data_IF_460213792435
#
_entry.id   IF_460213792435
#
_cell.length_a   1.000
_cell.length_b   1.000
_cell.length_c   1.000
_cell.angle_alpha   90.00
_cell.angle_beta   90.00
_cell.angle_gamma   90.00
#
_symmetry.space_group_name_H-M   'P 1'
#
loop_
_entity.id
_entity.type
_entity.pdbx_description
1 polymer ?
#
# COMPACT_ATOMS: atom_id res chain seq x y z
N UNK A 1 21.99 -8.93 22.77
CA UNK A 1 20.55 -9.35 23.86
C UNK A 1 20.13 -7.55 24.13
N UNK A 2 21.69 -6.91 25.01
CA UNK A 2 21.51 -5.92 26.22
C UNK A 2 21.51 -4.64 24.95
N UNK A 3 22.60 -4.39 23.60
CA UNK A 3 21.97 -3.50 23.21
C UNK A 3 21.02 -3.09 21.98
N UNK A 4 20.47 -3.86 21.27
CA UNK A 4 19.04 -4.17 21.12
C UNK A 4 17.62 -3.40 21.86
N UNK A 5 18.09 -4.14 22.80
CA UNK A 5 17.44 -3.02 24.09
C UNK A 5 17.70 -1.85 24.36
N UNK A 6 18.50 -1.50 24.18
CA UNK A 6 19.53 0.00 24.29
C UNK A 6 18.69 0.74 23.01
N UNK A 7 19.28 0.36 21.53
CA UNK A 7 18.24 0.88 20.72
C UNK A 7 17.32 1.09 20.28
N UNK A 8 15.85 0.17 20.86
CA UNK A 8 14.80 -0.05 20.61
C UNK A 8 14.12 0.92 21.80
N UNK A 9 15.04 1.11 23.12
CA UNK A 9 14.83 2.46 24.42
C UNK A 9 15.34 3.62 23.65
N UNK A 10 16.04 3.58 22.89
CA UNK A 10 15.80 5.10 22.19
C UNK A 10 14.94 5.52 20.96
N UNK A 11 14.45 4.55 20.30
CA UNK A 11 13.51 4.93 19.67
C UNK A 11 12.09 6.09 19.98
N UNK A 12 11.94 7.04 20.05
CA UNK A 12 11.15 7.68 20.81
C UNK A 12 9.48 7.26 20.28
N UNK A 13 9.38 6.64 19.35
CA UNK A 13 7.92 6.31 18.55
C UNK A 13 7.55 4.81 18.99
N UNK A 14 8.24 3.69 19.56
CA UNK A 14 8.40 2.76 20.67
C UNK A 14 8.18 3.14 21.67
N UNK A 15 8.67 4.14 22.13
CA UNK A 15 8.59 4.75 23.75
C UNK A 15 7.07 5.08 24.34
N UNK A 16 6.82 5.64 23.09
CA UNK A 16 5.44 6.27 22.70
C UNK A 16 3.99 5.30 22.48
N UNK A 17 4.62 4.37 22.43
CA UNK A 17 3.88 3.17 22.11
C UNK A 17 2.87 3.50 20.80
N UNK A 18 3.53 4.58 20.30
CA UNK A 18 2.31 4.20 18.44
C UNK A 18 2.42 3.34 17.69
N UNK A 19 3.93 2.71 18.03
CA UNK A 19 4.21 1.35 17.38
C UNK A 19 4.88 0.32 18.29
N UNK A 20 4.35 -0.94 17.86
CA UNK A 20 4.58 -2.56 18.73
C UNK A 20 5.08 -3.22 17.62
N UNK A 21 6.39 -3.81 18.23
CA UNK A 21 7.43 -5.00 17.60
C UNK A 21 6.66 -6.07 17.08
N UNK A 22 6.18 -6.39 16.59
CA UNK A 22 5.37 -7.27 15.91
C UNK A 22 6.42 -8.68 15.56
N UNK A 23 7.31 -8.60 15.22
CA UNK A 23 7.78 -9.31 14.71
C UNK A 23 9.89 -9.39 14.80
N UNK A 24 10.66 -9.58 15.12
CA UNK A 24 12.23 -9.17 14.89
C UNK A 24 13.09 -10.71 14.48
N UNK A 25 13.16 -10.21 13.02
CA UNK A 25 14.17 -11.15 12.55
C UNK A 25 15.88 -10.57 12.30
N UNK A 26 16.33 -11.69 12.42
CA UNK A 26 18.02 -11.06 12.49
C UNK A 26 18.46 -12.14 11.20
N UNK A 27 19.14 -10.79 10.19
CA UNK A 27 19.91 -11.41 9.26
C UNK A 27 20.94 -10.87 9.19
N UNK A 28 22.10 -12.14 9.70
CA UNK A 28 23.83 -11.56 9.74
C UNK A 28 23.23 -10.55 10.82
N UNK A 29 24.13 -9.73 9.74
CA UNK A 29 24.49 -8.40 11.11
C UNK A 29 23.52 -7.09 11.33
N UNK A 30 22.21 -7.83 10.69
CA UNK A 30 20.95 -6.67 10.38
C UNK A 30 20.22 -7.00 11.18
N UNK A 31 19.53 -6.43 12.51
CA UNK A 31 18.60 -6.92 12.98
C UNK A 31 17.32 -6.15 12.13
N UNK A 32 16.20 -6.75 11.65
CA UNK A 32 15.17 -6.24 11.20
C UNK A 32 13.84 -6.09 12.19
N UNK A 33 13.12 -5.32 12.12
CA UNK A 33 12.46 -5.46 13.46
C UNK A 33 11.00 -4.97 11.90
N UNK A 34 9.74 -5.81 12.64
CA UNK A 34 8.42 -5.52 12.07
C UNK A 34 7.63 -4.98 12.85
N UNK A 35 7.54 -3.41 12.59
CA UNK A 35 6.70 -2.58 13.58
C UNK A 35 5.35 -2.54 13.31
N UNK A 36 3.81 -2.34 13.53
CA UNK A 36 2.73 -2.09 13.48
C UNK A 36 2.18 -1.52 14.66
N UNK A 37 1.58 -0.19 13.69
CA UNK A 37 1.00 0.32 14.69
C UNK A 37 -0.41 -0.44 15.31
N UNK A 38 -0.44 -0.54 16.79
CA UNK A 38 -1.03 -1.21 17.73
C UNK A 38 -2.36 -0.52 17.84
N UNK A 39 -3.54 -0.26 16.57
CA UNK A 39 -5.04 -0.16 16.72
C UNK A 39 -5.50 -0.74 15.96
N UNK A 40 -4.91 -0.07 14.19
CA UNK A 40 -5.74 -0.63 13.18
C UNK A 40 -5.34 -0.96 12.10
N UNK A 41 -5.29 -1.95 12.01
CA UNK A 41 -4.52 -3.02 10.60
C UNK A 41 -4.54 -1.89 9.49
N UNK A 42 -3.38 -1.66 8.82
CA UNK A 42 -2.49 -0.87 7.65
C UNK A 42 -1.36 0.15 8.35
N UNK A 43 -0.19 -0.60 8.27
CA UNK A 43 1.26 -0.41 8.04
C UNK A 43 2.12 -1.15 8.28
N UNK A 44 2.89 -2.04 7.86
CA UNK A 44 4.03 -2.60 8.18
C UNK A 44 5.25 -1.38 8.09
N UNK A 45 6.19 -1.30 9.14
CA UNK A 45 7.01 -0.25 8.96
C UNK A 45 8.29 -1.11 9.57
N UNK A 46 8.78 -1.09 8.67
CA UNK A 46 10.26 -1.78 8.40
C UNK A 46 11.49 -1.21 8.51
N UNK A 47 11.91 -1.27 10.22
CA UNK A 47 13.39 -0.89 10.51
C UNK A 47 14.45 -1.44 10.78
N UNK A 48 15.79 -0.98 10.37
CA UNK A 48 16.49 -2.04 10.56
C UNK A 48 17.98 -1.40 10.98
N UNK A 49 18.42 -1.80 12.01
CA UNK A 49 19.53 -1.85 12.41
C UNK A 49 20.95 -2.34 12.18
N UNK A 50 22.02 -2.04 12.10
CA UNK A 50 23.23 -2.02 12.05
C UNK A 50 24.18 -2.04 12.68
N UNK A 51 24.88 -3.47 13.42
CA UNK A 51 25.85 -3.13 14.57
C UNK A 51 27.20 -2.78 14.00
N UNK A 52 27.62 -1.23 13.82
CA UNK A 52 28.98 -0.74 14.01
C UNK A 52 30.42 -1.69 14.54
N UNK A 53 30.26 -2.55 15.19
CA UNK A 53 31.18 -3.41 16.10
C UNK A 53 31.10 -4.64 15.63
N UNK A 54 30.38 -5.22 14.88
CA UNK A 54 30.84 -6.70 14.64
C UNK A 54 31.42 -6.39 13.51
N UNK A 55 32.79 -6.35 13.40
CA UNK A 55 33.96 -6.85 12.32
C UNK A 55 33.87 -8.32 11.59
N UNK A 56 33.80 -8.91 10.61
CA UNK A 56 34.34 -10.19 10.63
C UNK A 56 34.53 -10.06 9.01
N UNK A 57 35.39 -10.49 8.63
CA UNK A 57 35.72 -10.81 7.36
C UNK A 57 35.10 -12.42 6.75
N UNK A 58 33.73 -12.23 5.94
CA UNK A 58 33.06 -13.19 5.88
C UNK A 58 32.87 -13.24 3.72
N UNK A 59 33.77 -13.23 3.17
CA UNK A 59 33.49 -13.96 1.71
C UNK A 59 32.67 -14.62 0.99
N UNK A 60 31.11 -14.49 1.02
CA UNK A 60 30.96 -15.07 0.52
C UNK A 60 29.90 -14.01 -0.22
N UNK A 61 30.68 -13.74 -1.55
CA UNK A 61 29.80 -12.65 -2.53
C UNK A 61 28.32 -12.90 -2.72
N UNK A 62 27.72 -11.76 -2.33
CA UNK A 62 26.07 -11.94 -2.41
C UNK A 62 26.30 -11.20 -3.98
N UNK A 63 26.23 -11.82 -4.78
CA UNK A 63 26.46 -11.74 -6.46
C UNK A 63 25.35 -10.80 -6.87
N UNK A 64 24.00 -11.16 -6.32
CA UNK A 64 23.13 -10.44 -6.39
C UNK A 64 22.87 -8.66 -5.57
N UNK A 65 23.56 -8.50 -4.34
CA UNK A 65 24.30 -7.77 -3.96
C UNK A 65 25.44 -6.43 -4.34
N UNK A 66 25.88 -7.43 -5.05
CA UNK A 66 27.44 -6.71 -6.05
C UNK A 66 26.72 -6.06 -7.08
N UNK A 67 25.74 -6.62 -7.67
CA UNK A 67 25.07 -6.53 -8.99
C UNK A 67 23.94 -5.14 -8.48
N UNK A 68 23.12 -5.61 -7.56
CA UNK A 68 22.12 -4.47 -7.36
C UNK A 68 22.81 -3.00 -6.50
N UNK A 69 24.21 -3.13 -6.43
CA UNK A 69 24.99 -1.70 -6.02
C UNK A 69 24.89 -0.93 -7.25
N UNK A 70 26.38 -2.02 -8.14
CA UNK A 70 26.67 -2.23 -9.57
C UNK A 70 25.70 -1.27 -10.21
N UNK A 71 24.29 -1.85 -10.95
CA UNK A 71 23.55 -1.63 -11.55
C UNK A 71 22.43 -1.06 -11.32
N UNK A 72 21.98 -0.85 -10.23
CA UNK A 72 21.10 0.07 -9.80
C UNK A 72 21.20 0.89 -8.45
N UNK A 73 22.52 1.24 -7.96
CA UNK A 73 23.02 2.15 -7.28
C UNK A 73 22.60 2.25 -5.87
N UNK A 74 21.97 0.97 -5.24
CA UNK A 74 22.35 0.12 -3.98
C UNK A 74 23.02 0.98 -3.15
N UNK A 75 22.92 1.28 -1.85
CA UNK A 75 24.35 1.73 -1.13
C UNK A 75 24.51 -0.14 -0.38
N UNK A 76 25.44 -0.23 0.30
CA UNK A 76 25.69 -1.53 0.91
C UNK A 76 24.93 -2.51 1.69
N UNK A 77 24.18 -1.28 2.19
CA UNK A 77 23.10 -1.99 3.30
C UNK A 77 22.17 -2.12 2.77
N UNK A 78 21.28 -1.60 1.75
CA UNK A 78 20.04 -1.42 1.00
C UNK A 78 20.31 -3.01 -0.16
N UNK A 79 21.20 -3.10 -0.34
CA UNK A 79 21.57 -4.29 -1.09
C UNK A 79 21.59 -5.42 -0.36
N UNK A 80 22.19 -5.44 1.00
CA UNK A 80 22.05 -6.69 1.94
C UNK A 80 20.65 -6.83 2.06
N UNK A 81 20.06 -6.05 2.59
CA UNK A 81 18.74 -5.77 2.70
C UNK A 81 17.64 -6.70 1.71
N UNK A 82 18.15 -6.02 1.00
CA UNK A 82 17.21 -6.64 -0.68
C UNK A 82 17.72 -8.10 -0.67
N UNK A 83 18.81 -8.40 -1.14
CA UNK A 83 19.30 -9.64 -1.46
C UNK A 83 19.08 -10.69 -0.43
N UNK A 84 19.09 -10.14 0.71
CA UNK A 84 18.96 -11.68 1.89
C UNK A 84 17.60 -11.51 1.44
N UNK A 85 16.42 -11.57 1.07
CA UNK A 85 14.70 -11.44 0.72
C UNK A 85 14.80 -12.08 -0.60
N UNK A 86 15.45 -12.43 -1.17
CA UNK A 86 15.38 -12.89 -2.21
C UNK A 86 16.34 -14.54 -2.01
N UNK A 87 15.63 -15.80 -2.17
CA UNK A 87 16.21 -16.80 -2.51
C UNK A 87 17.55 -16.82 -3.25
N UNK A 88 18.42 -17.70 -2.97
CA UNK A 88 20.27 -17.20 -3.47
C UNK A 88 20.18 -17.65 -4.92
N UNK A 89 20.26 -17.32 -5.98
CA UNK A 89 20.30 -17.41 -7.08
C UNK A 89 21.48 -18.13 -7.68
N UNK A 90 21.35 -19.19 -8.59
CA UNK A 90 21.77 -20.11 -9.08
C UNK A 90 22.74 -18.86 -10.30
N UNK A 91 22.17 -18.31 -10.56
CA UNK A 91 22.68 -17.35 -11.60
C UNK A 91 21.95 -15.98 -11.99
N UNK A 92 22.93 -14.85 -12.09
CA UNK A 92 22.52 -13.41 -12.05
C UNK A 92 21.52 -13.14 -13.76
N UNK A 93 21.67 -14.06 -14.41
CA UNK A 93 20.72 -13.83 -15.74
C UNK A 93 19.47 -13.42 -15.91
N UNK A 94 18.60 -14.12 -14.66
CA UNK A 94 17.24 -13.78 -14.74
C UNK A 94 16.73 -12.04 -13.64
N UNK A 95 17.43 -11.88 -12.62
CA UNK A 95 17.58 -10.45 -12.45
C UNK A 95 17.87 -9.22 -13.55
N UNK A 96 18.86 -9.43 -14.42
CA UNK A 96 19.24 -8.88 -15.35
C UNK A 96 18.28 -8.72 -16.62
N UNK A 97 17.57 -9.57 -16.76
CA UNK A 97 16.38 -9.70 -17.54
C UNK A 97 15.41 -8.66 -17.78
N UNK A 98 14.70 -8.82 -15.96
CA UNK A 98 14.54 -8.20 -15.51
C UNK A 98 14.07 -6.54 -15.31
N UNK A 99 15.44 -6.24 -14.98
CA UNK A 99 16.09 -5.04 -14.73
C UNK A 99 16.13 -4.53 -16.35
N UNK A 100 16.30 -5.03 -17.16
CA UNK A 100 16.76 -4.48 -18.61
C UNK A 100 15.08 -4.47 -19.12
N UNK A 101 14.17 -5.34 -19.50
CA UNK A 101 12.81 -5.67 -19.35
C UNK A 101 12.31 -4.54 -19.00
N UNK A 102 12.33 -3.84 -16.93
CA UNK A 102 12.06 -2.24 -16.97
C UNK A 102 12.20 -1.03 -17.55
N UNK A 103 13.71 -1.25 -17.86
CA UNK A 103 13.95 0.03 -19.05
C UNK A 103 13.36 0.39 -20.08
N UNK A 104 13.49 -0.68 -20.97
CA UNK A 104 12.68 -0.78 -22.09
C UNK A 104 11.12 -0.60 -21.86
N UNK A 105 10.34 -1.12 -20.26
CA UNK A 105 9.23 -0.43 -20.65
C UNK A 105 9.57 1.18 -19.79
N UNK A 106 10.04 1.91 -20.35
CA UNK A 106 10.16 2.90 -20.09
C UNK A 106 10.45 3.20 -18.69
N UNK A 107 10.97 2.87 -17.62
CA UNK A 107 11.28 3.06 -16.33
C UNK A 107 12.91 3.56 -16.11
N UNK A 108 12.88 4.71 -14.93
CA UNK A 108 14.66 5.07 -15.12
C UNK A 108 15.11 4.09 -13.92
N UNK A 109 16.35 4.68 -13.33
CA UNK A 109 17.34 3.75 -12.35
C UNK A 109 16.62 4.31 -11.61
N UNK A 110 16.30 4.61 -11.41
CA UNK A 110 15.74 5.19 -9.42
C UNK A 110 14.26 4.62 -8.88
N UNK A 111 13.61 4.59 -10.49
CA UNK A 111 12.15 4.19 -10.52
C UNK A 111 12.66 2.66 -10.39
N UNK A 112 13.27 1.70 -10.62
CA UNK A 112 13.45 0.58 -10.68
C UNK A 112 14.41 0.27 -9.57
N UNK A 113 15.02 0.85 -9.22
CA UNK A 113 15.79 0.84 -7.68
C UNK A 113 15.01 0.64 -6.65
N UNK A 114 13.88 1.77 -7.04
CA UNK A 114 12.56 1.81 -5.44
C UNK A 114 11.84 0.45 -5.46
N UNK A 115 10.81 0.18 -6.98
CA UNK A 115 10.30 -1.35 -7.05
C UNK A 115 10.91 -2.23 -6.57
N UNK A 116 12.59 -3.11 -7.12
CA UNK A 116 13.45 -4.06 -6.35
C UNK A 116 13.62 -3.80 -4.42
N UNK A 117 13.81 -2.56 -4.28
CA UNK A 117 14.16 -2.39 -2.99
C UNK A 117 12.35 -2.83 -2.22
N UNK A 118 11.70 -2.44 -2.50
CA UNK A 118 9.90 -2.41 -2.18
C UNK A 118 9.60 -4.24 -2.04
N UNK A 119 9.99 -4.61 -3.45
CA UNK A 119 9.53 -5.94 -3.88
C UNK A 119 10.79 -6.66 -4.33
N UNK A 120 11.63 -6.97 -3.59
CA UNK A 120 13.07 -7.69 -4.14
C UNK A 120 12.50 -9.30 -4.41
N UNK A 121 11.77 -9.84 -4.09
CA UNK A 121 11.16 -11.27 -5.13
C UNK A 121 10.76 -11.30 -6.28
N UNK A 122 10.53 -9.94 -6.88
CA UNK A 122 10.42 -9.54 -8.27
C UNK A 122 11.81 -10.23 -9.51
N UNK A 123 12.89 -10.33 -8.80
CA UNK A 123 13.83 -10.55 -9.15
C UNK A 123 13.44 -11.99 -9.32
N UNK A 124 13.37 -12.50 -8.62
CA UNK A 124 13.45 -14.16 -8.91
C UNK A 124 12.22 -14.46 -9.79
N UNK A 125 11.20 -13.71 -10.58
CA UNK A 125 10.05 -14.27 -11.07
C UNK A 125 10.58 -14.37 -12.82
N UNK A 126 9.21 -15.55 -13.15
CA UNK A 126 9.56 -15.64 -14.73
C UNK A 126 9.03 -14.68 -15.21
N UNK A 127 10.28 -13.40 -16.09
CA UNK A 127 9.76 -12.78 -16.82
C UNK A 127 8.63 -13.12 -18.07
N UNK A 128 8.57 -14.17 -19.04
CA UNK A 128 7.80 -13.94 -19.53
C UNK A 128 6.38 -14.18 -19.22
N UNK A 129 6.13 -15.76 -18.16
CA UNK A 129 5.16 -15.80 -17.17
C UNK A 129 4.32 -15.05 -16.50
N UNK A 130 5.57 -14.19 -15.54
CA UNK A 130 4.75 -13.52 -13.93
C UNK A 130 4.95 -12.06 -14.32
N UNK A 131 5.99 -11.31 -15.34
CA UNK A 131 6.38 -10.15 -14.86
C UNK A 131 5.90 -9.60 -16.17
N UNK A 132 6.12 -10.30 -17.30
CA UNK A 132 5.63 -9.16 -18.51
C UNK A 132 3.62 -9.33 -18.56
N UNK A 133 3.17 -10.54 -17.95
CA UNK A 133 1.90 -10.23 -18.33
C UNK A 133 0.98 -9.57 -17.51
N UNK A 134 1.74 -9.03 -16.21
CA UNK A 134 1.56 -8.39 -15.30
C UNK A 134 1.70 -6.94 -15.38
N UNK A 135 2.61 -6.70 -16.58
CA UNK A 135 2.73 -5.22 -16.96
C UNK A 135 2.31 -5.00 -18.03
N UNK A 136 2.11 -5.72 -18.88
CA UNK A 136 0.93 -5.81 -20.33
C UNK A 136 -0.39 -5.57 -19.25
N UNK A 137 -0.88 -5.67 -18.44
CA UNK A 137 -2.04 -5.65 -17.88
C UNK A 137 -2.01 -3.89 -17.40
N UNK A 138 -1.15 -3.77 -16.56
CA UNK A 138 -1.18 -2.66 -16.70
C UNK A 138 -0.95 -1.04 -17.50
N UNK A 139 -0.36 -1.67 -18.63
CA UNK A 139 -0.39 -0.51 -19.68
C UNK A 139 -1.45 -0.93 -20.41
N UNK A 140 -2.34 -1.96 -20.22
CA UNK A 140 -3.66 -1.92 -21.09
C UNK A 140 -4.28 -1.06 -20.23
N UNK A 141 -4.30 -0.29 -19.22
CA UNK A 141 -5.26 0.63 -18.21
C UNK A 141 -4.09 1.43 -18.55
N UNK A 142 -3.16 2.01 -19.79
CA UNK A 142 -2.93 3.66 -20.11
C UNK A 142 -2.20 3.49 -18.98
N UNK A 143 -1.50 2.83 -18.39
CA UNK A 143 -0.07 3.34 -17.60
C UNK A 143 1.41 3.35 -17.98
N UNK A 144 1.69 4.59 -18.09
CA UNK A 144 3.27 4.35 -19.09
C UNK A 144 4.12 4.99 -18.10
N UNK A 145 5.54 4.65 -18.70
CA UNK A 145 6.69 5.45 -17.84
C UNK A 145 6.75 5.53 -16.41
N UNK A 146 6.81 6.88 -15.84
CA UNK A 146 6.96 7.18 -14.43
C UNK A 146 5.31 7.19 -14.15
N UNK A 147 4.08 7.18 -14.59
CA UNK A 147 2.87 6.44 -14.17
C UNK A 147 3.07 4.82 -13.75
N UNK A 148 3.15 4.17 -14.43
CA UNK A 148 3.61 3.01 -14.20
C UNK A 148 4.57 2.64 -13.08
N UNK A 149 5.54 3.17 -12.95
CA UNK A 149 6.30 3.00 -12.06
C UNK A 149 5.33 3.37 -10.19
N UNK A 150 4.74 4.53 -10.03
CA UNK A 150 4.15 5.12 -8.86
C UNK A 150 2.95 3.63 -9.23
N UNK A 151 2.19 3.56 -9.83
CA UNK A 151 1.26 2.71 -9.58
C UNK A 151 1.51 1.23 -8.94
N UNK A 152 3.06 0.70 -9.59
CA UNK A 152 3.35 -0.39 -9.20
C UNK A 152 4.20 -0.20 -7.69
N UNK A 153 5.00 0.75 -7.41
CA UNK A 153 5.31 0.93 -6.51
C UNK A 153 4.51 1.01 -4.87
N UNK A 154 3.06 1.76 -5.18
CA UNK A 154 2.35 1.85 -4.36
C UNK A 154 1.00 0.99 -4.30
N UNK A 155 1.33 -0.63 -5.65
CA UNK A 155 0.51 -1.35 -5.28
C UNK A 155 1.27 -2.87 -5.25
N UNK A 156 2.08 -2.97 -3.74
CA UNK A 156 2.95 -3.87 -4.01
C UNK A 156 1.98 -5.53 -3.80
N UNK A 157 0.74 -5.56 -4.13
CA UNK A 157 -0.70 -6.52 -4.23
C UNK A 157 0.00 -7.26 -5.50
N UNK A 158 -0.02 -6.39 -6.81
CA UNK A 158 0.57 -6.76 -7.99
C UNK A 158 1.21 -7.93 -8.46
N UNK A 159 2.39 -7.92 -7.57
CA UNK A 159 3.14 -8.95 -7.69
C UNK A 159 2.89 -10.01 -6.83
N UNK A 160 2.20 -9.60 -5.50
CA UNK A 160 2.16 -10.85 -4.42
C UNK A 160 0.54 -12.03 -4.76
N UNK A 161 -0.34 -11.17 -5.50
CA UNK A 161 -1.07 -12.11 -5.84
C UNK A 161 -1.38 -12.86 -7.62
N UNK A 162 -2.35 -13.60 -7.43
CA UNK A 162 -2.56 -14.13 -8.66
C UNK A 162 -3.19 -13.08 -9.75
N UNK A 163 -2.48 -12.92 -11.24
CA UNK A 163 -3.41 -12.12 -12.09
C UNK A 163 -4.35 -12.42 -12.32
N UNK A 164 -5.20 -13.71 -12.50
CA UNK A 164 -6.35 -14.29 -13.00
C UNK A 164 -7.30 -14.11 -12.64
N UNK A 165 -6.91 -14.92 -10.82
CA UNK A 165 -7.98 -15.28 -9.81
C UNK A 165 -7.58 -13.67 -8.74
N UNK A 166 -7.03 -12.67 -9.26
CA UNK A 166 -7.57 -11.67 -7.68
C UNK A 166 -7.16 -10.52 -8.90
N UNK A 167 -5.85 -10.14 -9.51
CA UNK A 167 -6.10 -8.47 -10.42
C UNK A 167 -6.71 -8.45 -11.17
N UNK A 168 -7.23 -9.60 -12.19
CA UNK A 168 -7.97 -8.84 -13.20
C UNK A 168 -9.41 -8.86 -13.01
N UNK A 169 -9.97 -9.80 -11.79
CA UNK A 169 -11.70 -9.47 -11.09
C UNK A 169 -10.97 -8.60 -10.64
N UNK A 170 -10.37 -7.72 -9.73
CA UNK A 170 -10.04 -6.72 -8.53
C UNK A 170 -10.29 -5.59 -10.38
N UNK A 171 -9.51 -5.22 -11.13
CA UNK A 171 -9.96 -4.59 -12.07
C UNK A 171 -10.99 -3.92 -12.83
N UNK A 172 -11.85 -4.95 -13.01
CA UNK A 172 -13.02 -5.54 -13.58
C UNK A 172 -14.07 -5.37 -12.07
N UNK A 173 -14.15 -5.22 -11.42
CA UNK A 173 -15.01 -4.65 -9.97
C UNK A 173 -14.76 -2.85 -10.07
N UNK A 174 -13.64 -2.80 -10.09
CA UNK A 174 -13.34 -0.98 -9.96
C UNK A 174 -14.05 -0.53 -11.46
N UNK A 175 -13.61 -1.31 -12.75
CA UNK A 175 -14.16 -0.64 -13.32
C UNK A 175 -16.05 -0.92 -14.04
N UNK A 176 -16.86 -0.83 -12.72
CA UNK A 176 -17.81 -0.73 -12.74
C UNK A 176 -18.64 0.47 -11.64
N UNK A 177 -17.71 0.75 -11.47
CA UNK A 177 -17.59 2.26 -10.37
C UNK A 177 -16.81 3.64 -11.39
N UNK A 178 -15.40 3.18 -12.22
CA UNK A 178 -14.61 4.37 -12.19
C UNK A 178 -14.19 3.78 -14.05
N UNK A 179 -14.09 4.92 -14.42
CA UNK A 179 -13.59 5.11 -15.78
C UNK A 179 -12.49 4.00 -16.28
N UNK A 180 -12.05 4.02 -17.40
CA UNK A 180 -10.65 3.64 -17.02
C UNK A 180 -9.30 3.81 -17.16
N UNK A 181 -9.69 5.51 -17.35
CA UNK A 181 -8.64 6.66 -17.21
C UNK A 181 -8.58 6.91 -15.76
N UNK A 182 -9.84 6.73 -14.78
CA UNK A 182 -9.94 7.13 -13.53
C UNK A 182 -9.31 5.87 -12.66
N UNK A 183 -9.26 4.21 -13.11
CA UNK A 183 -9.02 3.06 -12.60
C UNK A 183 -7.14 3.67 -12.90
N UNK A 184 -6.90 3.94 -13.80
CA UNK A 184 -5.15 4.34 -13.36
C UNK A 184 -4.88 5.36 -12.50
N UNK A 185 -5.72 6.17 -12.20
CA UNK A 185 -5.45 7.08 -11.20
C UNK A 185 -5.65 6.90 -9.96
N UNK A 186 -6.78 5.90 -9.96
CA UNK A 186 -7.03 5.00 -8.31
C UNK A 186 -5.79 4.62 -7.87
N UNK A 187 -5.15 3.68 -8.81
CA UNK A 187 -4.06 2.33 -8.90
C UNK A 187 -2.97 3.27 -8.10
N UNK A 188 -2.93 4.70 -9.01
CA UNK A 188 -1.11 5.59 -8.69
C UNK A 188 -1.54 6.00 -7.13
N UNK A 189 -2.60 6.72 -6.90
CA UNK A 189 -3.13 7.04 -5.80
C UNK A 189 -3.16 6.40 -4.29
N UNK A 190 -4.01 5.06 -4.22
CA UNK A 190 -4.16 4.31 -3.28
C UNK A 190 -3.99 2.36 -3.50
N UNK A 191 -3.52 2.16 -2.77
CA UNK A 191 -2.47 0.78 -2.07
C UNK A 191 -3.90 0.08 -1.60
N UNK A 192 -5.06 0.89 -1.24
CA UNK A 192 -6.34 0.13 -0.61
C UNK A 192 -7.09 -0.89 -1.65
N UNK A 193 -7.42 -0.27 -2.76
CA UNK A 193 -8.03 -0.62 -3.85
C UNK A 193 -7.83 -1.91 -4.26
N UNK A 194 -6.71 -2.18 -3.83
CA UNK A 194 -6.40 -3.62 -4.52
C UNK A 194 -6.21 -4.63 -3.72
N UNK A 195 -6.41 -4.26 -2.81
CA UNK A 195 -6.42 -4.84 -1.29
C UNK A 195 -7.85 -6.24 -1.48
N UNK A 196 -7.27 -7.91 -0.88
CA UNK A 196 -8.64 -8.95 -1.03
C UNK A 196 -9.94 -8.20 -0.83
N UNK A 197 -9.79 -7.67 0.54
CA UNK A 197 -11.28 -7.15 1.35
C UNK A 197 -12.05 -6.14 0.13
N UNK A 198 -11.26 -5.29 -0.85
CA UNK A 198 -11.99 -4.24 -1.59
C UNK A 198 -12.57 -4.97 -2.28
N UNK A 199 -12.10 -6.22 -3.14
CA UNK A 199 -13.49 -7.08 -4.19
C UNK A 199 -14.80 -7.53 -3.47
N UNK A 200 -14.52 -7.70 -2.01
CA UNK A 200 -15.64 -8.62 -1.57
C UNK A 200 -16.56 -7.09 -1.09
N UNK A 201 -16.01 -6.18 -0.67
CA UNK A 201 -16.96 -4.78 -0.17
C UNK A 201 -17.06 -4.19 -1.20
N UNK A 202 -16.64 -3.66 -1.99
CA UNK A 202 -16.88 -2.34 -3.20
C UNK A 202 -18.08 -2.55 -3.61
N UNK A 203 -18.57 -3.80 -4.11
CA UNK A 203 -19.94 -3.68 -4.41
C UNK A 203 -21.06 -3.62 -3.62
N UNK A 204 -20.86 -4.29 -2.58
CA UNK A 204 -22.06 -3.89 -1.30
C UNK A 204 -21.78 -2.22 -0.78
N UNK A 205 -20.57 -1.70 -0.87
CA UNK A 205 -20.54 -0.27 -0.04
C UNK A 205 -21.10 0.36 -1.33
N UNK A 206 -20.61 0.00 -2.54
CA UNK A 206 -21.47 1.10 -3.46
C UNK A 206 -22.86 1.20 -3.76
N UNK A 207 -23.36 -0.37 -3.67
CA UNK A 207 -25.04 -0.49 -3.70
C UNK A 207 -25.28 0.33 -2.08
N UNK A 208 -24.83 0.22 -1.16
CA UNK A 208 -25.49 0.99 0.24
C UNK A 208 -25.62 2.71 0.27
N UNK A 209 -24.24 3.25 -0.61
CA UNK A 209 -23.88 4.23 -1.18
C UNK A 209 -25.69 5.12 -1.91
N UNK A 210 -25.31 4.32 -3.31
CA UNK A 210 -26.83 4.29 -4.04
C UNK A 210 -27.79 4.51 -3.35
N UNK A 211 -28.19 3.49 -2.80
CA UNK A 211 -29.57 3.19 -1.80
C UNK A 211 -29.76 4.73 -0.80
N UNK A 212 -28.53 4.92 -0.51
CA UNK A 212 -28.69 6.35 0.41
C UNK A 212 -28.52 7.67 -0.49
N UNK A 213 -28.96 7.50 -1.79
CA UNK A 213 -28.85 9.09 -2.47
C UNK A 213 -27.34 9.47 -3.24
N UNK A 214 -26.36 8.62 -3.23
CA UNK A 214 -25.48 9.32 -3.51
C UNK A 214 -25.41 9.20 -5.00
N UNK A 215 -25.21 9.89 -6.19
CA UNK A 215 -24.87 9.54 -7.33
C UNK A 215 -23.08 9.06 -7.84
N UNK A 216 -23.58 8.27 -8.79
CA UNK A 216 -22.20 7.55 -9.25
C UNK A 216 -21.11 8.29 -8.90
N UNK A 217 -21.23 9.95 -9.86
CA UNK A 217 -20.10 10.21 -9.67
C UNK A 217 -19.74 11.21 -8.53
N UNK A 218 -20.27 10.94 -7.37
CA UNK A 218 -20.07 11.29 -6.10
C UNK A 218 -19.06 10.27 -5.72
N UNK A 219 -19.42 8.83 -5.39
CA UNK A 219 -19.01 7.43 -5.81
C UNK A 219 -17.99 7.68 -5.80
N UNK A 220 -17.82 7.43 -7.23
CA UNK A 220 -16.32 7.87 -7.98
C UNK A 220 -15.64 8.93 -6.90
N UNK A 221 -15.86 10.27 -7.00
CA UNK A 221 -14.85 10.79 -5.73
C UNK A 221 -14.56 10.83 -4.63
N UNK A 222 -15.59 10.04 -3.85
CA UNK A 222 -15.58 9.49 -2.90
C UNK A 222 -14.34 8.23 -2.84
N UNK A 223 -14.14 7.49 -3.87
CA UNK A 223 -13.04 6.06 -4.49
C UNK A 223 -12.03 6.94 -4.20
N UNK A 224 -11.28 8.11 -5.47
CA UNK A 224 -10.47 8.63 -5.37
C UNK A 224 -10.18 9.39 -3.78
N UNK A 225 -10.70 10.08 -3.10
CA UNK A 225 -10.53 10.83 -2.19
C UNK A 225 -10.35 10.00 -0.87
N UNK A 226 -11.03 8.82 -0.70
CA UNK A 226 -11.15 7.98 0.89
C UNK A 226 -11.69 6.52 0.23
N UNK A 227 -10.38 6.10 -0.62
CA UNK A 227 -10.19 4.60 -1.10
C UNK A 227 -10.87 3.87 0.27
N UNK A 228 -9.77 4.49 1.15
CA UNK A 228 -9.79 3.40 2.47
C UNK A 228 -11.65 2.95 3.23
N UNK A 229 -11.91 3.64 2.29
CA UNK A 229 -13.93 3.71 2.70
C UNK A 229 -13.92 1.97 2.21
N UNK A 230 -13.83 1.74 0.65
CA UNK A 230 -14.27 0.73 0.61
C UNK A 230 -13.63 -0.80 0.64
N UNK A 231 -12.51 -1.02 1.66
CA UNK A 231 -12.59 -1.47 2.59
C UNK A 231 -12.76 -1.76 3.30
N UNK A 232 -13.71 -0.96 4.24
CA UNK A 232 -14.28 -1.09 5.60
C UNK A 232 -15.38 -2.33 5.40
N UNK A 233 -16.00 -2.55 6.34
CA UNK A 233 -16.97 -4.03 6.51
C UNK A 233 -17.86 -2.92 6.22
N UNK A 234 -18.64 -3.28 5.40
CA UNK A 234 -20.16 -2.63 4.68
C UNK A 234 -21.32 -2.32 6.10
N UNK A 235 -21.06 -3.27 6.76
CA UNK A 235 -22.16 -2.91 8.50
C UNK A 235 -21.62 -1.59 8.55
N UNK A 236 -20.48 -1.67 8.98
CA UNK A 236 -19.89 -0.13 9.44
C UNK A 236 -19.97 1.33 8.32
N UNK A 237 -20.31 1.21 7.32
CA UNK A 237 -20.34 2.49 6.34
C UNK A 237 -22.20 2.30 6.26
N UNK A 238 -22.70 1.12 6.34
CA UNK A 238 -23.95 1.74 7.07
C UNK A 238 -24.45 2.20 8.51
N UNK A 239 -24.13 1.84 9.23
CA UNK A 239 -24.33 2.35 10.69
C UNK A 239 -23.86 3.89 10.97
N UNK A 240 -22.68 4.77 10.16
CA UNK A 240 -22.05 5.76 9.76
C UNK A 240 -23.29 6.44 8.75
N UNK A 241 -23.96 6.00 7.85
CA UNK A 241 -24.96 6.81 7.43
C UNK A 241 -25.99 7.13 8.08
N UNK A 242 -26.89 5.70 8.88
CA UNK A 242 -27.90 5.93 9.53
C UNK A 242 -27.51 7.05 10.73
N UNK A 243 -26.38 7.49 11.14
CA UNK A 243 -26.25 8.03 12.14
C UNK A 243 -25.73 9.40 11.26
N UNK A 244 -25.57 9.80 10.45
CA UNK A 244 -26.22 11.15 9.47
C UNK A 244 -27.63 11.93 9.58
N UNK A 245 -28.53 10.77 9.56
CA UNK A 245 -29.62 10.90 9.87
C UNK A 245 -30.12 11.30 10.94
N UNK A 246 -29.94 9.95 11.73
CA UNK A 246 -29.95 10.17 13.14
C UNK A 246 -29.11 10.94 14.32
N UNK A 247 -28.22 11.55 14.06
CA UNK A 247 -27.78 11.98 15.00
C UNK A 247 -27.42 13.95 14.69
N UNK A 248 -27.48 13.73 13.10
CA UNK A 248 -26.83 15.12 12.50
C UNK A 248 -28.38 15.95 11.98
N UNK A 249 -29.37 14.84 12.23
CA UNK A 249 -30.43 15.26 11.62
C UNK A 249 -30.26 15.95 10.12
N UNK A 250 -29.84 14.91 9.09
CA UNK A 250 -29.69 15.74 7.77
C UNK A 250 -30.54 14.08 6.95
N UNK A 251 -31.63 14.85 5.88
CA UNK A 251 -32.12 13.95 5.89
C UNK A 251 -31.11 13.45 4.30
N UNK A 252 -32.20 12.41 3.50
CA UNK A 252 -30.96 11.73 2.77
C UNK A 252 -31.15 12.42 0.95
N UNK A 253 -32.16 13.50 1.00
CA UNK A 253 -32.30 14.04 -0.45
C UNK A 253 -31.51 15.48 -0.16
N UNK A 254 -31.03 15.54 1.56
CA UNK A 254 -30.65 16.68 1.63
C UNK A 254 -29.33 16.77 1.10
N UNK A 255 -29.01 17.70 -0.05
CA UNK A 255 -27.60 18.18 -0.76
C UNK A 255 -26.14 17.84 0.63
N UNK A 256 -26.80 18.32 1.75
CA UNK A 256 -25.53 18.24 2.89
C UNK A 256 -25.64 16.82 3.64
N UNK A 257 -26.37 15.64 2.65
CA UNK A 257 -26.07 14.64 3.35
C UNK A 257 -24.60 13.50 3.16
N UNK A 258 -24.06 13.61 2.03
CA UNK A 258 -22.85 13.64 1.41
C UNK A 258 -21.47 14.13 2.14
N UNK A 259 -21.74 15.35 2.87
CA UNK A 259 -21.19 16.27 3.67
C UNK A 259 -21.00 15.58 5.20
N UNK A 260 -22.63 15.48 5.32
CA UNK A 260 -22.18 15.28 6.57
C UNK A 260 -22.09 13.52 7.22
N UNK A 261 -22.27 12.68 6.05
CA UNK A 261 -21.30 11.49 5.99
C UNK A 261 -19.68 11.28 6.07
N UNK A 262 -19.43 12.55 5.01
CA UNK A 262 -17.94 12.69 4.89
C UNK A 262 -17.03 13.21 6.63
N UNK A 263 -18.12 13.80 7.19
CA UNK A 263 -17.64 14.22 8.83
C UNK A 263 -17.86 13.11 9.66
N UNK A 264 -18.39 12.11 9.98
CA UNK A 264 -18.84 11.41 10.67
C UNK A 264 -17.77 9.82 9.83
N UNK A 265 -16.91 9.90 8.76
CA UNK A 265 -16.22 8.72 8.51
C UNK A 265 -14.77 10.11 8.95
N UNK A 266 -14.68 10.88 9.13
CA UNK A 266 -13.24 11.64 9.31
C UNK A 266 -13.21 11.86 10.38
N UNK A 267 -14.11 11.64 11.33
CA UNK A 267 -14.05 11.93 12.92
C UNK A 267 -14.35 11.32 14.08
N UNK A 268 -14.08 11.45 15.06
CA UNK A 268 -14.57 10.62 16.20
C UNK A 268 -15.81 11.25 16.46
N UNK A 269 -16.70 10.12 16.84
CA UNK A 269 -18.12 10.80 17.54
C UNK A 269 -17.53 11.80 18.81
N UNK A 270 -17.31 12.06 19.65
CA UNK A 270 -16.75 12.87 20.40
C UNK A 270 -16.57 14.32 19.86
N UNK A 271 -15.51 14.35 18.56
CA UNK A 271 -15.25 15.39 18.47
C UNK A 271 -16.30 15.62 17.40
N UNK A 272 -17.35 14.88 17.00
CA UNK A 272 -18.54 15.52 15.55
C UNK A 272 -19.32 16.12 17.00
N UNK A 273 -19.61 15.66 18.42
CA UNK A 273 -20.34 16.24 19.18
C UNK A 273 -20.09 17.29 19.86
N UNK A 274 -19.06 17.82 20.14
CA UNK A 274 -18.16 18.80 20.98
C UNK A 274 -18.22 19.93 19.39
N UNK A 275 -17.72 19.66 18.66
CA UNK A 275 -18.46 20.94 17.30
C UNK A 275 -19.95 20.83 17.16
N UNK A 276 -20.46 19.93 17.00
CA UNK A 276 -22.49 20.96 16.92
C UNK A 276 -22.69 21.32 18.63
N UNK A 277 -22.04 21.17 19.39
CA UNK A 277 -22.30 21.98 20.53
C UNK A 277 -21.39 23.09 20.87
N UNK A 278 -20.61 23.23 20.19
CA UNK A 278 -19.68 24.56 20.01
C UNK A 278 -20.88 25.12 18.62
N UNK A 279 -20.93 25.10 17.88
CA UNK A 279 -22.12 25.73 17.15
C UNK A 279 -23.27 26.26 17.13
N UNK A 280 -23.98 25.39 18.23
CA UNK A 280 -25.26 25.70 18.81
C UNK A 280 -24.69 26.35 19.53
N UNK A 281 -23.62 26.68 20.75
CA UNK A 281 -23.36 28.05 21.26
C UNK A 281 -23.54 29.63 20.70
N UNK A 282 -23.21 29.62 18.84
CA UNK A 282 -22.76 30.56 18.67
C UNK A 282 -24.23 30.92 17.51
N UNK A 283 -25.45 30.25 17.93
CA UNK A 283 -26.79 30.54 17.33
C UNK A 283 -26.77 30.22 16.08
#
# INVERSE_FOLDING_TARGET
GAQVAKALASCCELRSGLVSVKSMYRLGRVVVLKLGNGSHGGDDFRWVFQNPNFSTKSTSSNVVGDYLVASLGFSEEEAIVTSSQVRTFKSPENPASIIRFFRESGLDKAQIKKIVYDTPKILSCDLEKVVKPRMKVLQDLGLSGSDLAIAICANRQIWKRSLNCHLMPMFQCLKTVLSDKTVSKALMQSTFLTHPSAMGNLPSIVALLQDHGFSNDKIEELMLEKPRLFIMDPKRVHDILVKVENKLQIPRDSPRFCGGFHALMSMSEKTVESKIETYKSFG
#
